data_IF_807476852292
#
_entry.id   IF_807476852292
#
_cell.length_a   1.000
_cell.length_b   1.000
_cell.length_c   1.000
_cell.angle_alpha   90.00
_cell.angle_beta   90.00
_cell.angle_gamma   90.00
#
_symmetry.space_group_name_H-M   'P 1'
#
loop_
_entity.id
_entity.type
_entity.pdbx_description
1 polymer ?
#
# COMPACT_ATOMS: atom_id res chain seq x y z
N UNK A 1 -15.15 5.40 -27.22
CA UNK A 1 -15.04 6.17 -28.78
C UNK A 1 -16.77 5.32 -28.19
N UNK A 2 -17.86 6.05 -28.59
CA UNK A 2 -18.98 5.66 -28.97
C UNK A 2 -18.85 4.91 -30.29
N UNK A 3 -19.12 3.69 -30.61
CA UNK A 3 -18.66 3.19 -32.59
C UNK A 3 -19.55 3.71 -33.30
N UNK A 4 -20.97 3.83 -32.83
CA UNK A 4 -22.33 4.23 -33.49
C UNK A 4 -22.39 5.56 -34.23
N UNK A 5 -21.62 6.31 -33.74
CA UNK A 5 -21.60 7.85 -33.95
C UNK A 5 -20.19 8.32 -34.37
N UNK A 6 -18.44 7.09 -34.15
CA UNK A 6 -17.84 7.67 -34.10
C UNK A 6 -16.80 8.95 -33.37
N UNK A 7 -17.53 9.09 -31.75
CA UNK A 7 -17.54 10.24 -31.36
C UNK A 7 -18.01 11.33 -31.27
N UNK A 8 -18.93 11.66 -32.61
CA UNK A 8 -19.42 13.18 -32.92
C UNK A 8 -20.97 13.49 -31.74
N UNK A 9 -21.53 11.85 -31.47
CA UNK A 9 -22.46 12.13 -30.54
C UNK A 9 -23.71 12.27 -30.88
N UNK A 10 -23.61 12.58 -32.14
CA UNK A 10 -24.80 12.86 -33.59
C UNK A 10 -25.48 11.67 -33.81
N UNK A 11 -26.76 11.18 -34.18
CA UNK A 11 -27.52 10.36 -34.57
C UNK A 11 -26.95 9.92 -36.40
N UNK A 12 -26.63 8.71 -36.38
CA UNK A 12 -25.71 8.06 -37.73
C UNK A 12 -26.45 8.48 -39.12
N UNK A 13 -26.02 9.50 -39.68
CA UNK A 13 -26.53 10.00 -40.80
C UNK A 13 -26.75 11.78 -40.94
N UNK A 14 -26.46 12.14 -39.22
CA UNK A 14 -26.61 13.54 -39.07
C UNK A 14 -25.64 14.01 -38.27
N UNK A 15 -25.09 15.45 -38.46
CA UNK A 15 -23.97 15.94 -38.47
C UNK A 15 -24.53 17.19 -36.60
N UNK A 16 -23.48 16.97 -36.36
CA UNK A 16 -23.47 18.17 -34.83
C UNK A 16 -23.34 19.88 -35.57
N UNK A 17 -24.70 20.20 -35.03
CA UNK A 17 -24.41 21.90 -35.86
C UNK A 17 -23.44 22.98 -34.89
N UNK A 18 -23.25 23.80 -36.13
CA UNK A 18 -22.37 24.45 -35.85
C UNK A 18 -22.84 25.65 -34.24
N UNK A 19 -22.25 25.70 -33.31
CA UNK A 19 -22.66 26.71 -31.90
C UNK A 19 -22.69 27.79 -32.81
N UNK A 20 -24.06 28.27 -32.59
CA UNK A 20 -24.28 30.16 -33.13
C UNK A 20 -23.58 30.93 -32.08
N UNK A 21 -23.79 30.45 -30.90
CA UNK A 21 -22.95 31.64 -29.74
C UNK A 21 -21.28 32.23 -30.08
N UNK A 22 -21.21 30.99 -29.80
CA UNK A 22 -19.29 30.81 -30.54
C UNK A 22 -18.73 30.53 -31.33
N UNK A 23 -20.12 30.71 -33.10
CA UNK A 23 -19.33 30.50 -34.00
C UNK A 23 -18.26 29.53 -34.26
N UNK A 24 -18.84 28.02 -33.57
CA UNK A 24 -17.65 27.08 -33.71
C UNK A 24 -16.49 26.92 -33.12
N UNK A 25 -16.00 28.11 -32.22
CA UNK A 25 -15.33 27.98 -31.31
C UNK A 25 -14.97 27.69 -30.13
N UNK A 26 -16.22 27.40 -29.27
CA UNK A 26 -15.86 26.67 -27.81
C UNK A 26 -15.92 27.80 -26.87
N UNK A 27 -15.60 29.02 -27.41
CA UNK A 27 -15.42 29.73 -26.61
C UNK A 27 -15.69 30.92 -26.52
N UNK A 28 -16.32 31.82 -25.69
CA UNK A 28 -16.86 33.12 -25.31
C UNK A 28 -15.74 34.43 -24.54
N UNK A 29 -15.60 35.57 -24.92
CA UNK A 29 -15.11 36.51 -24.34
C UNK A 29 -15.98 37.18 -23.37
N UNK A 30 -15.52 37.63 -22.36
CA UNK A 30 -16.58 38.11 -21.28
C UNK A 30 -15.38 39.48 -20.74
N UNK A 31 -16.38 40.60 -20.62
CA UNK A 31 -15.38 41.54 -19.35
C UNK A 31 -15.93 40.84 -18.35
N UNK A 32 -14.49 40.90 -17.64
CA UNK A 32 -14.43 41.06 -16.00
C UNK A 32 -14.46 42.62 -15.52
N UNK A 33 -14.49 42.84 -14.06
CA UNK A 33 -14.61 43.94 -13.41
C UNK A 33 -14.33 45.34 -14.24
N UNK A 34 -15.48 45.57 -14.43
CA UNK A 34 -15.97 46.84 -14.62
C UNK A 34 -15.30 47.25 -16.58
N UNK A 35 -15.30 46.15 -17.52
CA UNK A 35 -14.41 46.18 -18.45
C UNK A 35 -13.10 45.93 -17.98
N UNK A 36 -12.22 46.33 -17.32
CA UNK A 36 -10.79 46.49 -17.38
C UNK A 36 -10.20 45.28 -17.86
N UNK A 37 -10.70 43.73 -18.08
CA UNK A 37 -9.82 42.95 -18.61
C UNK A 37 -10.99 42.11 -19.11
N UNK A 38 -10.44 41.44 -20.57
CA UNK A 38 -10.95 40.09 -21.52
C UNK A 38 -11.22 38.76 -20.84
N UNK A 39 -11.97 38.48 -20.66
CA UNK A 39 -11.82 36.35 -19.77
C UNK A 39 -12.20 35.97 -21.40
N UNK A 40 -11.73 34.89 -21.28
CA UNK A 40 -11.89 33.64 -22.21
C UNK A 40 -12.58 32.57 -21.22
N UNK A 41 -13.42 32.37 -21.66
CA UNK A 41 -14.74 31.23 -21.00
C UNK A 41 -15.10 30.69 -22.17
N UNK A 42 -15.49 29.27 -21.39
CA UNK A 42 -15.75 28.05 -22.25
C UNK A 42 -17.76 28.66 -22.10
N UNK A 43 -17.74 28.64 -23.90
CA UNK A 43 -19.65 28.89 -24.17
C UNK A 43 -20.51 28.04 -23.69
N UNK A 44 -21.39 28.66 -23.08
CA UNK A 44 -22.54 28.10 -22.02
C UNK A 44 -23.29 27.28 -22.61
N UNK A 45 -23.48 27.65 -24.41
CA UNK A 45 -24.37 26.76 -25.07
C UNK A 45 -23.95 25.40 -25.57
N UNK A 46 -22.83 25.54 -25.44
CA UNK A 46 -21.88 24.17 -26.55
C UNK A 46 -20.93 23.37 -25.50
N UNK A 47 -20.63 24.29 -24.14
CA UNK A 47 -19.91 23.52 -23.28
C UNK A 47 -18.70 23.51 -23.26
N UNK A 48 -18.01 24.26 -24.46
CA UNK A 48 -16.92 24.08 -24.88
C UNK A 48 -16.62 23.69 -26.14
N UNK A 49 -17.26 23.08 -26.68
CA UNK A 49 -17.60 21.86 -27.68
C UNK A 49 -17.20 22.59 -29.04
N UNK A 50 -18.28 23.78 -29.31
CA UNK A 50 -18.16 24.55 -30.21
C UNK A 50 -18.88 23.74 -31.65
N UNK A 51 -19.65 22.70 -31.23
CA UNK A 51 -20.73 22.35 -31.76
C UNK A 51 -21.77 22.16 -30.75
N UNK A 52 -23.44 22.10 -31.14
CA UNK A 52 -24.06 21.72 -30.67
C UNK A 52 -25.17 20.10 -31.66
N UNK A 53 -25.18 19.48 -30.61
CA UNK A 53 -26.22 17.85 -31.08
C UNK A 53 -27.97 18.06 -30.78
N UNK A 54 -28.04 18.43 -32.47
CA UNK A 54 -29.49 18.38 -32.59
C UNK A 54 -29.85 17.00 -32.35
N UNK A 55 -29.59 16.44 -33.23
CA UNK A 55 -30.40 14.87 -32.94
C UNK A 55 -29.18 13.90 -32.13
N UNK A 56 -29.35 13.62 -30.89
CA UNK A 56 -29.10 12.41 -30.01
C UNK A 56 -28.46 11.31 -30.83
N UNK A 57 -27.14 10.59 -30.69
CA UNK A 57 -26.84 9.52 -30.72
C UNK A 57 -27.82 8.50 -29.56
N UNK A 58 -28.62 7.29 -30.01
CA UNK A 58 -29.24 6.79 -29.28
C UNK A 58 -28.26 6.09 -28.50
N UNK A 59 -26.93 5.81 -28.73
CA UNK A 59 -26.41 4.70 -27.83
C UNK A 59 -25.71 5.22 -26.63
N UNK A 60 -24.71 6.33 -27.04
CA UNK A 60 -24.29 7.07 -25.96
C UNK A 60 -24.98 8.63 -25.42
N UNK A 61 -26.23 8.95 -25.45
CA UNK A 61 -27.18 9.84 -25.59
C UNK A 61 -26.51 11.48 -26.01
N UNK A 62 -25.78 11.51 -27.11
CA UNK A 62 -25.38 12.87 -27.33
C UNK A 62 -23.60 12.73 -26.67
N UNK A 63 -23.61 12.05 -25.99
CA UNK A 63 -21.51 12.35 -25.19
C UNK A 63 -20.57 11.83 -25.83
N UNK A 64 -20.69 11.10 -27.24
CA UNK A 64 -20.09 10.82 -28.06
C UNK A 64 -19.22 9.56 -27.87
N UNK A 65 -19.33 9.17 -26.61
CA UNK A 65 -18.50 8.00 -25.76
C UNK A 65 -19.18 7.40 -24.74
N UNK A 66 -18.94 5.89 -24.79
CA UNK A 66 -20.19 4.72 -23.79
C UNK A 66 -18.56 4.48 -23.03
N UNK A 67 -18.83 4.01 -21.63
CA UNK A 67 -17.63 3.16 -20.85
C UNK A 67 -17.84 2.05 -21.26
N UNK A 68 -16.69 1.44 -20.93
CA UNK A 68 -16.33 -0.52 -21.83
C UNK A 68 -15.51 -0.85 -20.51
N UNK A 69 -15.88 -2.16 -20.23
CA UNK A 69 -15.00 -2.77 -19.55
C UNK A 69 -13.61 -3.22 -20.59
N UNK A 70 -12.83 -3.25 -19.49
CA UNK A 70 -11.19 -3.21 -19.96
C UNK A 70 -10.42 -4.40 -19.11
N UNK A 71 -10.02 -5.23 -19.22
CA UNK A 71 -8.69 -5.83 -18.60
C UNK A 71 -7.09 -5.45 -18.50
N UNK A 72 -6.95 -5.11 -17.45
CA UNK A 72 -5.82 -4.58 -17.61
C UNK A 72 -4.60 -5.25 -16.58
N UNK A 73 -3.67 -6.27 -17.44
CA UNK A 73 -2.71 -6.86 -16.27
C UNK A 73 -1.63 -5.95 -15.63
N UNK A 74 -1.45 -6.51 -14.53
CA UNK A 74 -0.38 -4.65 -13.69
C UNK A 74 0.72 -5.89 -12.89
N UNK A 75 1.81 -5.75 -13.37
CA UNK A 75 2.97 -6.15 -12.79
C UNK A 75 3.23 -5.70 -11.89
N UNK A 76 2.83 -6.35 -10.33
CA UNK A 76 3.34 -5.81 -9.20
C UNK A 76 4.77 -6.27 -8.87
N UNK A 77 5.65 -4.99 -8.62
CA UNK A 77 7.33 -5.09 -8.88
C UNK A 77 7.26 -5.56 -7.26
N UNK A 78 8.35 -6.44 -7.21
CA UNK A 78 8.74 -6.87 -5.65
C UNK A 78 8.77 -5.76 -4.92
N UNK A 79 9.14 -5.85 -3.29
CA UNK A 79 9.66 -4.98 -2.66
C UNK A 79 8.55 -3.45 -2.36
N UNK A 80 7.70 -3.63 -3.19
CA UNK A 80 6.31 -2.67 -3.16
C UNK A 80 5.84 -2.09 -1.54
N UNK A 81 6.04 -1.01 -1.42
CA UNK A 81 5.28 -0.16 -0.03
C UNK A 81 4.05 -0.48 -0.10
N UNK A 82 3.28 -0.43 0.99
CA UNK A 82 1.85 0.60 1.00
C UNK A 82 2.17 1.85 1.07
N UNK A 83 0.66 2.26 -0.02
CA UNK A 83 0.27 3.72 -0.25
C UNK A 83 1.43 3.83 -1.78
N UNK A 84 2.26 3.05 -2.51
CA UNK A 84 3.11 3.42 -3.64
C UNK A 84 2.24 2.65 -4.55
N UNK A 85 2.31 3.55 -5.65
CA UNK A 85 1.68 3.77 -7.15
C UNK A 85 2.34 3.68 -8.30
N UNK A 86 1.79 2.61 -8.84
CA UNK A 86 2.31 2.02 -9.85
C UNK A 86 1.49 2.70 -11.60
N UNK A 87 2.17 3.01 -12.31
CA UNK A 87 1.55 4.15 -13.33
C UNK A 87 1.86 3.21 -14.42
N UNK A 88 0.61 3.33 -15.04
CA UNK A 88 0.33 2.13 -16.05
C UNK A 88 0.37 3.29 -17.43
N UNK A 89 1.01 3.94 -18.07
CA UNK A 89 0.93 5.10 -19.09
C UNK A 89 -0.11 4.89 -20.33
N UNK A 90 -0.95 5.98 -20.43
CA UNK A 90 -1.79 5.83 -21.66
C UNK A 90 -2.62 4.79 -21.21
N UNK A 91 -3.14 4.12 -20.15
CA UNK A 91 -4.32 3.50 -19.66
C UNK A 91 -5.73 3.86 -19.08
N UNK A 92 -5.66 5.54 -18.33
CA UNK A 92 -6.53 6.55 -18.11
C UNK A 92 -7.55 6.58 -19.07
N UNK A 93 -7.99 7.68 -18.83
CA UNK A 93 -9.26 8.25 -19.56
C UNK A 93 -8.95 8.68 -21.14
N UNK A 94 -9.82 8.90 -22.19
CA UNK A 94 -9.45 9.62 -23.11
C UNK A 94 -9.45 11.32 -22.36
N UNK A 95 -8.81 11.99 -23.63
CA UNK A 95 -8.71 13.15 -23.09
C UNK A 95 -10.46 13.89 -22.72
N UNK A 96 -11.19 14.64 -22.70
CA UNK A 96 -11.96 15.28 -22.71
C UNK A 96 -12.97 15.17 -24.00
N UNK A 97 -14.53 15.33 -24.12
CA UNK A 97 -14.57 15.59 -25.52
C UNK A 97 -14.71 16.91 -25.95
N UNK A 98 -14.57 17.68 -24.97
CA UNK A 98 -14.54 19.36 -25.73
C UNK A 98 -13.53 19.71 -26.20
N UNK A 99 -11.91 18.68 -25.83
CA UNK A 99 -10.84 18.92 -26.25
C UNK A 99 -10.26 17.82 -27.96
N UNK A 100 -11.24 17.08 -27.40
CA UNK A 100 -11.57 16.05 -28.95
C UNK A 100 -12.55 14.95 -28.85
N UNK A 101 -13.59 14.98 -29.59
CA UNK A 101 -15.29 14.54 -29.50
C UNK A 101 -14.12 13.69 -30.28
N UNK A 102 -13.30 12.85 -31.27
CA UNK A 102 -12.99 11.50 -31.11
C UNK A 102 -12.15 10.42 -30.14
N UNK A 103 -11.77 11.22 -29.44
CA UNK A 103 -10.93 10.61 -28.27
C UNK A 103 -10.06 9.90 -28.96
N UNK A 104 -9.10 10.83 -29.81
CA UNK A 104 -7.94 10.08 -30.82
C UNK A 104 -6.90 10.89 -30.22
N UNK A 105 -6.56 11.72 -29.19
CA UNK A 105 -5.93 12.84 -28.57
C UNK A 105 -5.08 11.72 -27.27
N UNK A 106 -3.78 11.79 -26.99
CA UNK A 106 -3.28 11.20 -25.45
C UNK A 106 -4.19 10.56 -24.31
N UNK A 107 -4.37 9.51 -24.25
CA UNK A 107 -4.76 9.32 -22.85
C UNK A 107 -4.48 9.84 -21.84
N UNK A 108 -4.87 9.82 -20.13
CA UNK A 108 -4.47 9.85 -19.39
C UNK A 108 -3.69 8.49 -18.80
N UNK A 109 -3.04 8.30 -17.79
CA UNK A 109 -2.70 7.70 -16.78
C UNK A 109 -3.02 6.73 -15.67
N UNK A 110 -3.47 5.33 -15.87
CA UNK A 110 -3.98 4.91 -14.83
C UNK A 110 -2.95 4.72 -13.69
N UNK A 111 -3.42 5.17 -12.73
CA UNK A 111 -2.54 5.06 -11.05
C UNK A 111 -3.26 3.74 -10.26
N UNK A 112 -2.30 2.86 -9.99
CA UNK A 112 -3.09 1.77 -8.94
C UNK A 112 -1.95 2.11 -7.59
N UNK A 113 -2.78 2.20 -6.58
CA UNK A 113 -2.48 2.63 -5.20
C UNK A 113 -2.11 1.04 -4.71
N UNK A 114 -1.18 0.57 -4.39
CA UNK A 114 -0.82 -0.38 -3.58
C UNK A 114 -0.96 -0.56 -2.00
N UNK A 115 -1.90 -1.52 -1.50
CA UNK A 115 -2.07 -1.68 -0.23
C UNK A 115 -1.45 -3.11 0.37
N UNK A 116 -0.74 -3.04 1.31
CA UNK A 116 -0.34 -4.44 2.02
C UNK A 116 -1.43 -4.92 3.12
N UNK A 117 -1.79 -6.11 2.70
CA UNK A 117 -2.58 -6.99 3.36
C UNK A 117 -1.60 -7.40 5.19
N UNK A 118 -2.07 -6.81 6.09
CA UNK A 118 -1.58 -7.29 7.68
C UNK A 118 -1.51 -8.49 7.45
N UNK A 119 0.03 -9.57 7.94
CA UNK A 119 -0.14 -10.57 8.02
C UNK A 119 -0.08 -11.13 9.59
N UNK A 120 -0.31 -12.27 9.71
CA UNK A 120 -0.88 -12.96 11.31
C UNK A 120 0.45 -13.26 12.03
N UNK A 121 1.56 -13.55 11.09
CA UNK A 121 2.80 -13.85 11.97
C UNK A 121 3.86 -12.86 11.67
N UNK A 122 3.98 -11.77 10.82
CA UNK A 122 5.13 -10.84 10.22
C UNK A 122 4.61 -9.50 10.14
N UNK A 123 5.63 -8.60 11.32
CA UNK A 123 5.28 -6.78 10.88
C UNK A 123 6.60 -6.42 9.63
N UNK A 124 6.37 -5.88 8.52
CA UNK A 124 7.05 -5.53 8.12
C UNK A 124 7.38 -4.07 8.24
N UNK A 125 9.05 -3.51 8.31
CA UNK A 125 9.50 -2.37 8.61
C UNK A 125 10.79 -2.17 7.96
N UNK A 126 10.09 -1.39 6.32
CA UNK A 126 10.94 -0.91 5.52
C UNK A 126 10.88 -2.21 4.45
N UNK A 127 12.57 -2.76 4.54
CA UNK A 127 12.85 -3.79 3.79
C UNK A 127 13.02 -4.95 4.70
N UNK A 128 13.00 -4.91 6.11
CA UNK A 128 12.43 -6.08 6.60
C UNK A 128 11.62 -6.58 7.65
N UNK A 129 11.53 -7.63 8.26
CA UNK A 129 10.69 -8.59 8.07
C UNK A 129 10.81 -8.58 10.29
N UNK A 130 9.81 -8.43 10.57
CA UNK A 130 9.77 -9.09 12.30
C UNK A 130 8.81 -9.80 12.31
N UNK A 131 9.67 -11.16 13.28
CA UNK A 131 8.38 -11.89 13.64
C UNK A 131 8.79 -12.72 15.39
N UNK A 132 8.05 -12.15 15.95
CA UNK A 132 7.76 -13.45 17.48
C UNK A 132 7.65 -14.98 17.22
N UNK A 133 9.04 -15.04 17.76
CA UNK A 133 9.20 -16.54 18.01
C UNK A 133 8.77 -17.13 19.22
N UNK A 134 7.80 -17.94 19.50
CA UNK A 134 7.52 -18.40 21.17
C UNK A 134 8.90 -19.92 21.26
N UNK A 135 9.50 -19.66 22.51
CA UNK A 135 10.23 -20.25 22.75
C UNK A 135 10.18 -20.99 24.15
N UNK A 136 10.62 -22.07 24.74
CA UNK A 136 10.32 -22.52 25.58
C UNK A 136 11.41 -22.37 27.07
N UNK A 137 10.83 -22.45 27.97
CA UNK A 137 12.06 -21.77 29.35
C UNK A 137 13.48 -22.91 28.97
N UNK A 138 13.31 -24.56 28.69
CA UNK A 138 14.55 -25.06 28.35
C UNK A 138 15.14 -24.46 27.56
N UNK A 139 14.91 -24.36 26.19
CA UNK A 139 15.32 -23.79 25.33
C UNK A 139 16.10 -22.94 25.12
N UNK A 140 15.70 -21.83 25.84
CA UNK A 140 16.28 -20.11 26.57
C UNK A 140 17.29 -21.23 27.56
N UNK A 141 17.11 -21.24 28.64
CA UNK A 141 18.45 -22.37 29.50
C UNK A 141 19.37 -22.69 29.05
N UNK A 142 18.99 -23.90 28.00
CA UNK A 142 20.08 -24.92 27.68
C UNK A 142 20.84 -24.35 26.18
N UNK A 143 20.39 -23.72 25.64
CA UNK A 143 20.29 -23.12 23.59
C UNK A 143 19.58 -24.02 23.14
N UNK A 144 19.32 -24.17 21.49
CA UNK A 144 18.85 -25.06 21.34
C UNK A 144 18.70 -24.19 19.49
N UNK A 145 18.67 -25.13 18.63
CA UNK A 145 18.16 -24.82 17.38
C UNK A 145 17.19 -25.51 17.25
N UNK A 146 16.54 -24.67 16.24
CA UNK A 146 15.41 -23.87 15.85
C UNK A 146 15.49 -23.55 14.47
N UNK A 147 13.80 -23.77 14.02
CA UNK A 147 13.58 -23.45 12.89
C UNK A 147 12.51 -22.21 12.59
N UNK A 148 12.86 -21.20 11.87
CA UNK A 148 12.25 -19.89 11.61
C UNK A 148 11.63 -19.79 10.48
N UNK A 149 10.11 -19.34 10.23
CA UNK A 149 9.90 -19.66 8.89
C UNK A 149 9.89 -18.10 8.71
N UNK A 150 10.09 -17.73 7.36
CA UNK A 150 10.44 -16.33 6.35
C UNK A 150 9.21 -16.88 5.79
N UNK A 151 9.17 -15.61 4.35
CA UNK A 151 8.12 -14.99 3.93
C UNK A 151 7.18 -16.10 2.96
N UNK A 152 8.34 -16.82 2.21
CA UNK A 152 7.85 -17.35 1.67
C UNK A 152 7.65 -19.34 1.90
N UNK A 153 6.33 -19.86 1.10
CA UNK A 153 5.67 -20.43 2.08
C UNK A 153 6.46 -22.33 2.45
N UNK A 154 7.26 -22.26 1.83
CA UNK A 154 8.51 -23.65 2.07
C UNK A 154 9.94 -22.89 2.54
N UNK A 155 10.24 -21.24 2.66
CA UNK A 155 11.30 -20.77 3.02
C UNK A 155 11.65 -20.92 5.10
N UNK A 156 12.37 -21.61 5.43
CA UNK A 156 12.90 -21.83 6.64
C UNK A 156 14.14 -21.52 6.81
N UNK A 157 14.58 -20.98 8.31
CA UNK A 157 16.20 -20.36 8.47
C UNK A 157 16.38 -21.13 9.82
N UNK A 158 17.54 -21.78 9.76
CA UNK A 158 17.89 -22.45 11.14
C UNK A 158 18.70 -21.26 12.00
N UNK A 159 17.95 -21.37 13.21
CA UNK A 159 18.50 -20.41 14.40
C UNK A 159 19.03 -20.82 15.45
N UNK A 160 19.95 -20.89 15.99
CA UNK A 160 20.92 -20.90 17.03
C UNK A 160 20.49 -20.31 18.40
N UNK A 161 19.82 -20.56 19.24
CA UNK A 161 19.57 -20.65 20.31
C UNK A 161 21.09 -20.50 21.76
N UNK A 162 21.62 -19.51 21.92
CA UNK A 162 22.51 -19.17 22.81
C UNK A 162 22.03 -19.82 24.08
N UNK A 163 22.32 -20.80 25.29
CA UNK A 163 21.95 -20.86 26.30
C UNK A 163 22.26 -19.55 27.16
N UNK A 164 20.84 -19.10 28.20
CA UNK A 164 20.92 -18.03 28.68
C UNK A 164 20.19 -17.14 27.48
N UNK A 165 19.42 -17.13 26.88
CA UNK A 165 18.91 -16.27 25.80
C UNK A 165 17.93 -15.99 26.83
N UNK A 166 17.81 -14.27 27.11
CA UNK A 166 16.77 -14.06 27.87
C UNK A 166 15.98 -13.46 26.88
N UNK A 167 14.32 -13.38 27.57
CA UNK A 167 12.99 -12.93 26.82
C UNK A 167 13.10 -11.50 26.29
N UNK A 168 12.82 -11.35 24.72
CA UNK A 168 13.01 -10.25 24.05
C UNK A 168 14.46 -10.01 23.21
N UNK A 169 15.11 -11.02 23.29
CA UNK A 169 16.33 -11.34 22.96
C UNK A 169 16.03 -10.99 21.43
N UNK A 170 16.73 -10.21 20.60
CA UNK A 170 16.81 -10.11 19.09
C UNK A 170 17.86 -10.91 18.28
N UNK A 171 17.74 -11.81 17.58
CA UNK A 171 18.17 -12.16 16.67
C UNK A 171 17.87 -12.05 14.80
N UNK A 172 18.95 -11.51 14.18
CA UNK A 172 19.02 -10.65 12.76
C UNK A 172 19.41 -12.08 11.92
N UNK A 173 18.54 -12.96 10.22
CA UNK A 173 19.14 -13.22 9.94
C UNK A 173 19.05 -12.78 8.50
N UNK A 174 20.70 -12.60 8.20
CA UNK A 174 20.42 -11.54 6.82
C UNK A 174 20.08 -12.11 5.68
N UNK A 175 19.11 -11.10 4.89
CA UNK A 175 18.47 -11.60 3.54
C UNK A 175 17.66 -12.49 3.99
N UNK A 176 16.80 -12.35 5.17
CA UNK A 176 15.49 -12.97 5.32
C UNK A 176 14.41 -12.04 5.00
N UNK A 177 14.35 -10.85 4.72
CA UNK A 177 13.33 -9.92 4.63
C UNK A 177 13.23 -9.66 3.62
N UNK A 178 12.37 -8.54 2.95
CA UNK A 178 12.05 -8.34 1.36
C UNK A 178 12.57 -7.19 0.87
N UNK A 179 12.79 -8.17 -0.60
CA UNK A 179 13.48 -6.94 -2.23
C UNK A 179 13.42 -5.52 -1.38
N UNK A 180 14.29 -4.69 -1.86
CA UNK A 180 14.11 -3.21 -2.08
C UNK A 180 14.00 -3.61 -3.37
N UNK A 181 12.64 -2.22 -3.61
CA UNK A 181 12.17 -2.02 -4.85
C UNK A 181 13.35 -1.54 -6.02
N UNK A 182 14.58 -0.54 -5.42
CA UNK A 182 15.13 0.10 -6.08
C UNK A 182 16.92 -0.89 -6.62
N UNK A 183 17.15 -1.57 -5.34
CA UNK A 183 17.97 -2.18 -5.69
C UNK A 183 18.24 -3.89 -5.67
N UNK A 184 16.95 -4.14 -5.75
CA UNK A 184 16.66 -5.72 -5.31
C UNK A 184 17.39 -6.62 -3.94
N UNK A 185 18.11 -5.83 -3.43
CA UNK A 185 18.91 -6.41 -1.95
C UNK A 185 17.77 -6.69 -1.27
N UNK A 186 17.76 -7.91 -0.38
CA UNK A 186 16.70 -8.51 0.58
C UNK A 186 17.16 -7.23 1.89
N UNK A 187 16.16 -7.24 2.58
CA UNK A 187 16.54 -7.12 4.03
C UNK A 187 16.96 -7.61 4.79
N UNK A 188 16.75 -7.68 6.01
CA UNK A 188 16.67 -8.74 6.92
C UNK A 188 15.59 -9.32 7.44
N UNK A 189 15.72 -10.37 8.55
CA UNK A 189 14.60 -10.69 9.62
C UNK A 189 14.97 -10.72 11.18
N UNK A 190 14.27 -10.25 11.74
CA UNK A 190 14.61 -9.83 12.84
C UNK A 190 13.86 -11.02 13.72
N UNK A 191 14.04 -11.83 14.59
CA UNK A 191 13.36 -12.93 14.83
C UNK A 191 13.76 -12.40 16.70
N UNK A 192 12.39 -12.10 17.33
CA UNK A 192 11.88 -11.49 18.80
C UNK A 192 11.76 -12.88 19.59
N UNK A 193 12.47 -13.06 20.39
CA UNK A 193 12.20 -14.23 21.03
C UNK A 193 11.33 -14.20 22.45
N UNK A 194 10.25 -14.79 22.59
CA UNK A 194 8.98 -14.80 23.92
C UNK A 194 9.12 -15.98 24.19
N UNK A 195 10.07 -15.66 25.46
CA UNK A 195 9.33 -17.10 26.89
C UNK A 195 7.79 -17.28 26.50
N UNK A 196 7.85 -19.15 26.55
CA UNK A 196 6.51 -19.44 26.96
C UNK A 196 7.23 -20.14 28.34
N UNK A 197 6.77 -19.81 28.82
CA UNK A 197 6.51 -20.57 30.64
C UNK A 197 4.81 -21.86 30.83
N UNK A 198 5.46 -23.04 30.41
CA UNK A 198 4.28 -23.86 30.87
C UNK A 198 3.05 -23.56 32.04
N UNK A 199 2.32 -23.41 31.41
CA UNK A 199 0.72 -23.29 32.15
C UNK A 199 0.12 -24.53 32.63
N UNK A 200 0.94 -25.60 32.50
CA UNK A 200 0.49 -26.89 32.99
C UNK A 200 1.10 -27.91 33.13
N UNK A 201 1.81 -28.45 34.24
CA UNK A 201 3.11 -29.24 35.06
C UNK A 201 2.58 -30.88 35.44
N UNK A 202 2.66 -32.15 35.15
CA UNK A 202 2.43 -32.86 35.95
C UNK A 202 3.44 -33.15 36.87
N UNK A 203 3.38 -33.96 38.35
CA UNK A 203 4.05 -34.20 39.56
C UNK A 203 5.68 -34.30 39.15
N UNK A 204 6.30 -35.28 38.13
CA UNK A 204 7.14 -35.27 38.07
C UNK A 204 8.07 -33.95 37.59
N UNK A 205 7.15 -33.02 36.40
CA UNK A 205 8.07 -31.71 36.01
C UNK A 205 8.38 -30.89 36.91
N UNK A 206 7.10 -30.78 38.12
CA UNK A 206 7.19 -29.95 39.05
C UNK A 206 8.24 -30.31 40.40
N UNK A 207 8.87 -31.72 40.24
CA UNK A 207 9.69 -32.15 41.27
C UNK A 207 10.86 -31.88 40.90
N UNK A 208 11.01 -31.79 39.35
CA UNK A 208 12.75 -31.48 38.75
C UNK A 208 12.51 -30.02 38.70
N UNK A 209 11.92 -29.46 38.64
CA UNK A 209 11.78 -27.83 39.05
C UNK A 209 12.25 -27.46 40.44
N UNK A 210 11.39 -27.74 41.12
CA UNK A 210 11.80 -27.77 42.66
C UNK A 210 13.24 -28.02 42.83
N UNK A 211 13.63 -29.19 42.44
CA UNK A 211 15.34 -29.71 42.62
C UNK A 211 16.42 -28.61 41.67
N UNK A 212 15.56 -28.01 40.65
CA UNK A 212 16.54 -26.66 40.27
C UNK A 212 16.28 -25.68 40.99
N UNK A 213 15.66 -25.19 41.14
CA UNK A 213 15.10 -23.75 42.15
C UNK A 213 16.06 -23.97 43.49
N UNK A 214 16.21 -25.21 44.19
CA UNK A 214 17.23 -25.69 45.11
C UNK A 214 18.52 -24.91 44.51
N UNK A 215 18.96 -25.21 43.41
CA UNK A 215 20.49 -24.61 43.04
C UNK A 215 20.51 -23.27 42.46
N UNK A 216 19.27 -22.60 42.33
CA UNK A 216 19.49 -21.32 41.13
C UNK A 216 19.46 -20.53 42.05
N UNK A 217 20.83 -19.64 41.68
CA UNK A 217 21.31 -18.61 42.35
C UNK A 217 21.09 -17.05 41.75
N UNK A 218 19.67 -17.41 41.46
CA UNK A 218 19.41 -15.78 41.01
C UNK A 218 18.85 -14.66 41.83
N UNK A 219 19.48 -13.60 41.78
CA UNK A 219 19.48 -12.58 42.45
C UNK A 219 18.03 -12.32 41.92
N UNK A 220 16.68 -12.31 42.27
CA UNK A 220 15.41 -11.52 42.08
C UNK A 220 15.23 -10.63 43.22
N UNK A 221 16.27 -9.74 42.46
CA UNK A 221 16.37 -8.03 43.32
C UNK A 221 14.98 -7.40 42.33
N UNK A 222 14.24 -6.74 43.67
CA UNK A 222 13.05 -5.93 43.50
C UNK A 222 13.41 -4.86 42.58
N UNK A 223 12.56 -4.89 41.15
CA UNK A 223 12.80 -4.37 40.64
C UNK A 223 14.62 -3.57 40.20
N UNK A 224 14.65 -3.67 39.12
CA UNK A 224 16.09 -2.38 38.52
C UNK A 224 15.42 -1.66 38.86
N UNK A 225 16.22 -0.48 39.74
CA UNK A 225 16.22 1.14 39.29
C UNK A 225 16.28 1.78 38.28
N UNK A 226 16.43 1.46 36.77
CA UNK A 226 16.74 1.72 35.28
C UNK A 226 15.23 1.70 34.91
N UNK A 227 14.11 0.53 35.16
CA UNK A 227 12.76 0.56 34.66
C UNK A 227 11.66 1.73 35.38
N UNK A 228 11.93 1.95 36.82
CA UNK A 228 11.04 2.57 37.13
C UNK A 228 11.77 3.89 37.15
N UNK A 229 13.16 4.70 36.94
CA UNK A 229 13.50 5.64 36.30
C UNK A 229 13.22 6.21 35.31
N UNK A 230 13.24 4.96 33.97
CA UNK A 230 12.64 5.29 32.70
C UNK A 230 11.26 5.35 32.48
N UNK A 231 10.59 4.70 33.48
CA UNK A 231 9.04 5.40 33.17
C UNK A 231 8.69 6.37 33.80
N UNK A 232 9.47 7.04 35.16
CA UNK A 232 9.26 8.45 35.70
C UNK A 232 9.65 9.23 34.97
N UNK A 233 10.93 8.67 33.72
CA UNK A 233 11.74 10.24 32.91
C UNK A 233 10.34 10.73 31.47
N UNK A 234 9.86 9.77 31.25
CA UNK A 234 8.53 9.86 30.10
C UNK A 234 7.38 10.22 30.96
N UNK A 235 7.28 10.04 32.26
CA UNK A 235 5.75 10.40 32.89
C UNK A 235 6.20 12.33 33.00
N UNK A 236 7.48 12.35 33.67
CA UNK A 236 7.47 13.32 34.41
C UNK A 236 8.38 14.66 33.75
N UNK A 237 9.00 14.22 32.25
CA UNK A 237 9.02 14.92 31.43
C UNK A 237 9.88 15.79 31.49
N UNK A 238 11.29 15.56 32.24
CA UNK A 238 12.42 16.38 32.23
C UNK A 238 13.48 15.15 31.43
N UNK A 239 14.05 16.26 30.57
CA UNK A 239 15.17 16.23 29.40
C UNK A 239 16.15 15.95 30.42
#
# INVERSE_FOLDING_TARGET
MCLSCEGSGAKPGTQPATCQRCSGSGQVTQAGLGGMFRMVVACQDCGGRGSIIVDRCTDCGGRGRVPVDRRIEVKVPAGISAGQAIRIPNEGEPPPPEADPAGAGPRGDLHVVTRVKEHDCFERDGDHLIVVMPAAFTQLALGAEVEVPGLGVEELHELSIQPGTQHGALFRITGGGVPNLRTGRRGDLVVVVKLIVPSKLDEHQKELLRSYAETEEVEVGASSPSLWNRIKDAVTGRH
#
